data_IF_183245418725
#
_entry.id   IF_183245418725
#
_cell.length_a   1.000
_cell.length_b   1.000
_cell.length_c   1.000
_cell.angle_alpha   90.00
_cell.angle_beta   90.00
_cell.angle_gamma   90.00
#
_symmetry.space_group_name_H-M   'P 1'
#
loop_
_entity.id
_entity.type
_entity.pdbx_description
1 polymer ?
#
# COMPACT_ATOMS: atom_id res chain seq x y z
N UNK A 1 2.48 -27.05 9.87
CA UNK A 1 3.63 -26.24 9.16
C UNK A 1 3.47 -25.10 9.05
N UNK A 2 3.61 -24.34 9.55
CA UNK A 2 3.98 -22.94 9.45
C UNK A 2 4.91 -22.19 8.42
N UNK A 3 5.22 -21.37 7.70
CA UNK A 3 6.18 -20.65 7.47
C UNK A 3 6.41 -19.12 8.34
N UNK A 4 7.32 -18.94 8.33
CA UNK A 4 7.35 -17.36 9.10
C UNK A 4 8.75 -16.45 8.86
N UNK A 5 8.84 -15.81 8.99
CA UNK A 5 10.06 -15.12 8.00
C UNK A 5 10.70 -13.99 9.37
N UNK A 6 12.11 -14.36 9.86
CA UNK A 6 13.15 -13.20 10.65
C UNK A 6 13.83 -12.84 10.31
N UNK A 7 13.03 -11.20 10.47
CA UNK A 7 14.55 -10.38 10.09
C UNK A 7 15.43 -9.65 10.78
N UNK A 8 16.82 -9.29 10.75
CA UNK A 8 18.09 -9.13 11.18
C UNK A 8 18.50 -7.82 10.32
N UNK A 9 18.98 -7.03 11.33
CA UNK A 9 19.49 -5.82 10.84
C UNK A 9 20.92 -5.69 11.08
N UNK A 10 21.57 -5.57 9.96
CA UNK A 10 23.59 -5.43 9.99
C UNK A 10 24.21 -4.36 10.14
N UNK A 11 23.92 -3.84 11.03
CA UNK A 11 24.77 -1.96 11.40
C UNK A 11 26.42 -2.05 10.99
N UNK A 12 27.02 -1.07 10.00
CA UNK A 12 28.47 -1.16 10.28
C UNK A 12 29.16 -1.48 11.56
N UNK A 13 30.06 -2.14 11.76
CA UNK A 13 30.80 -2.23 12.68
C UNK A 13 29.91 -2.71 14.14
N UNK A 14 29.02 -3.57 13.66
CA UNK A 14 28.45 -3.82 14.77
C UNK A 14 28.16 -5.32 14.71
N UNK A 15 27.71 -6.24 15.79
CA UNK A 15 26.86 -6.96 16.23
C UNK A 15 25.37 -6.79 15.12
N UNK A 16 24.70 -7.99 14.54
CA UNK A 16 23.50 -8.31 13.93
C UNK A 16 22.71 -7.65 15.07
N UNK A 17 21.34 -6.79 14.96
CA UNK A 17 20.39 -6.78 15.53
C UNK A 17 18.68 -7.67 14.96
N UNK A 18 18.13 -7.70 16.32
CA UNK A 18 16.69 -8.77 15.52
C UNK A 18 16.11 -7.56 15.48
N UNK A 19 15.29 -7.85 14.48
CA UNK A 19 13.90 -6.90 14.45
C UNK A 19 12.83 -7.85 14.63
N UNK A 20 11.71 -7.35 15.58
CA UNK A 20 10.85 -7.75 16.15
C UNK A 20 9.53 -7.64 14.94
N UNK A 21 8.48 -8.60 14.88
CA UNK A 21 7.23 -8.81 13.69
C UNK A 21 7.32 -7.26 13.90
N UNK A 22 6.38 -7.05 14.76
CA UNK A 22 5.95 -5.75 15.31
C UNK A 22 6.52 -4.24 14.63
N UNK A 23 8.00 -4.47 14.84
CA UNK A 23 9.20 -3.69 14.67
C UNK A 23 8.83 -3.43 12.59
N UNK A 24 8.80 -4.64 12.24
CA UNK A 24 8.84 -4.88 10.72
C UNK A 24 7.95 -4.40 9.90
N UNK A 25 6.57 -4.63 10.97
CA UNK A 25 5.78 -4.07 10.34
C UNK A 25 5.07 -2.56 10.45
N UNK A 26 6.06 -1.92 11.68
CA UNK A 26 5.37 -0.92 12.20
C UNK A 26 6.40 -0.18 11.13
N UNK A 27 7.64 -0.45 10.58
CA UNK A 27 8.36 0.21 9.48
C UNK A 27 7.75 0.18 8.73
N UNK A 28 7.36 -0.62 7.90
CA UNK A 28 6.53 -1.03 6.42
C UNK A 28 5.44 -0.17 6.45
N UNK A 29 4.61 0.07 7.52
CA UNK A 29 3.63 1.40 7.32
C UNK A 29 3.55 2.71 8.09
N UNK A 30 4.85 2.95 8.20
CA UNK A 30 4.71 4.23 8.45
C UNK A 30 4.72 4.72 10.11
N UNK A 31 5.08 3.50 10.92
CA UNK A 31 4.75 3.42 12.25
C UNK A 31 5.91 3.81 13.16
N UNK A 32 6.63 3.31 13.08
CA UNK A 32 7.66 2.84 14.02
C UNK A 32 8.82 3.03 12.76
N UNK A 33 9.43 4.62 13.33
CA UNK A 33 10.36 5.12 12.21
C UNK A 33 11.93 4.62 13.33
N UNK A 34 12.82 4.32 12.85
CA UNK A 34 14.17 4.00 13.66
C UNK A 34 15.19 5.44 13.35
N UNK A 35 15.08 6.53 14.38
CA UNK A 35 15.55 7.42 13.54
C UNK A 35 17.23 7.88 13.80
N UNK A 36 17.89 6.48 15.01
CA UNK A 36 19.09 6.35 14.92
C UNK A 36 19.74 5.74 13.41
N UNK A 37 18.86 5.23 12.87
CA UNK A 37 19.48 5.20 11.44
C UNK A 37 19.20 5.90 10.03
N UNK A 38 18.55 7.50 10.36
CA UNK A 38 18.27 8.42 9.50
C UNK A 38 19.49 8.48 8.52
N UNK A 39 18.95 8.99 7.26
CA UNK A 39 19.97 9.00 5.94
C UNK A 39 20.65 8.12 5.70
N UNK A 40 20.86 6.91 6.42
CA UNK A 40 21.49 5.88 6.17
C UNK A 40 21.04 4.71 5.33
N UNK A 41 21.79 3.30 4.91
CA UNK A 41 21.43 2.62 4.22
C UNK A 41 22.23 1.46 4.84
N UNK A 42 21.09 0.86 5.50
CA UNK A 42 21.33 -0.59 6.10
C UNK A 42 21.29 -1.85 5.55
N UNK A 43 21.99 -3.25 5.84
CA UNK A 43 22.22 -4.59 5.39
C UNK A 43 20.80 -5.05 6.42
N UNK A 44 19.91 -5.86 5.47
CA UNK A 44 19.18 -6.30 5.89
C UNK A 44 18.68 -7.94 6.00
N UNK A 45 18.95 -9.21 6.48
CA UNK A 45 18.80 -10.42 6.23
C UNK A 45 17.59 -10.51 6.61
N UNK A 46 16.65 -10.99 5.58
CA UNK A 46 15.48 -11.74 5.80
C UNK A 46 15.65 -13.73 5.96
N UNK A 47 15.22 -14.08 6.92
CA UNK A 47 15.78 -15.37 7.12
C UNK A 47 13.85 -16.53 7.08
N UNK A 48 13.95 -17.29 6.00
CA UNK A 48 12.38 -18.13 5.81
C UNK A 48 12.56 -19.43 7.10
N UNK A 49 11.89 -19.32 7.74
CA UNK A 49 11.84 -20.38 9.36
C UNK A 49 11.09 -21.44 8.62
N UNK A 50 11.01 -22.56 8.79
CA UNK A 50 9.92 -23.84 8.97
C UNK A 50 9.27 -23.50 10.54
N UNK A 51 7.91 -23.85 11.34
CA UNK A 51 7.73 -23.89 12.67
C UNK A 51 6.73 -25.25 12.43
N UNK A 52 7.21 -25.65 14.36
CA UNK A 52 6.32 -26.60 14.17
C UNK A 52 6.03 -26.27 15.68
N UNK A 53 4.54 -26.10 16.36
CA UNK A 53 4.73 -25.64 17.28
C UNK A 53 5.01 -24.73 17.98
N UNK A 54 5.36 -23.65 16.90
CA UNK A 54 5.54 -22.42 17.10
C UNK A 54 7.14 -21.90 17.49
N UNK A 55 7.62 -23.22 17.53
CA UNK A 55 9.21 -22.67 17.52
C UNK A 55 9.85 -22.94 16.10
N UNK A 56 10.56 -22.51 15.91
CA UNK A 56 11.51 -22.66 14.51
C UNK A 56 12.43 -24.06 14.43
N UNK A 57 12.09 -24.87 13.25
CA UNK A 57 12.61 -25.98 13.30
C UNK A 57 13.71 -26.51 11.99
N UNK A 58 13.49 -25.64 11.21
CA UNK A 58 14.22 -26.07 9.86
C UNK A 58 14.23 -24.15 9.46
N UNK A 59 15.75 -23.99 8.61
CA UNK A 59 15.98 -22.83 7.98
C UNK A 59 15.75 -22.89 6.52
N UNK A 60 14.89 -22.84 6.13
CA UNK A 60 14.55 -22.63 4.47
C UNK A 60 15.44 -21.63 3.65
N UNK A 61 15.52 -20.70 4.01
CA UNK A 61 16.04 -19.59 2.88
C UNK A 61 16.75 -18.18 3.39
N UNK A 62 17.81 -18.19 3.12
CA UNK A 62 18.16 -17.00 3.59
C UNK A 62 18.03 -15.79 2.13
N UNK A 63 18.01 -14.14 2.56
CA UNK A 63 18.18 -13.68 1.41
C UNK A 63 18.69 -12.25 2.40
N UNK A 64 19.39 -11.39 1.48
CA UNK A 64 19.92 -10.10 1.74
C UNK A 64 19.20 -9.27 1.45
N UNK A 65 18.84 -7.82 1.78
CA UNK A 65 17.94 -7.16 1.35
C UNK A 65 18.82 -5.50 2.09
N UNK A 66 18.98 -4.37 1.53
CA UNK A 66 19.38 -3.01 1.57
C UNK A 66 18.15 -2.25 1.72
N UNK A 67 17.97 -1.68 2.78
CA UNK A 67 17.10 -1.07 3.64
C UNK A 67 17.50 0.52 3.36
N UNK A 68 16.94 1.18 2.99
CA UNK A 68 16.77 3.14 2.66
C UNK A 68 16.03 3.74 3.64
N UNK A 69 16.91 4.52 4.75
CA UNK A 69 16.29 5.32 6.03
C UNK A 69 16.42 6.96 5.26
N UNK A 70 14.92 7.38 5.28
CA UNK A 70 15.01 9.05 4.89
C UNK A 70 15.57 9.75 6.56
N UNK A 71 14.96 10.86 6.02
CA UNK A 71 15.64 12.02 7.74
C UNK A 71 15.03 11.83 8.93
N UNK A 72 14.01 11.06 8.23
CA UNK A 72 13.04 10.93 9.55
C UNK A 72 13.04 9.11 10.23
N UNK A 73 14.08 8.17 9.51
CA UNK A 73 14.03 7.05 9.63
C UNK A 73 13.21 6.08 9.38
N UNK A 74 12.73 6.41 8.53
CA UNK A 74 11.42 5.84 7.46
C UNK A 74 12.09 5.49 6.63
N UNK A 75 11.35 3.97 6.04
CA UNK A 75 11.64 3.24 4.88
C UNK A 75 10.69 2.83 3.70
N UNK A 76 9.99 3.62 4.39
CA UNK A 76 8.31 3.44 2.83
C UNK A 76 8.94 3.77 1.47
N UNK A 77 9.41 5.05 1.10
CA UNK A 77 9.99 5.41 -0.06
C UNK A 77 11.12 4.52 -0.49
N UNK A 78 12.35 4.03 0.19
CA UNK A 78 13.06 3.34 -0.39
C UNK A 78 12.71 1.74 -0.48
N UNK A 79 11.52 1.80 0.06
CA UNK A 79 10.43 -0.16 -0.05
C UNK A 79 10.04 -0.03 -1.37
N UNK A 80 9.44 1.30 -1.66
CA UNK A 80 8.65 1.36 -2.77
C UNK A 80 9.37 1.36 -4.31
N UNK A 81 10.93 2.64 -3.67
CA UNK A 81 11.77 2.67 -5.42
C UNK A 81 12.04 0.85 -5.65
N UNK A 82 12.48 0.04 -3.97
CA UNK A 82 13.04 -1.14 -4.51
C UNK A 82 12.04 -2.28 -5.22
N UNK A 83 10.37 -1.74 -4.79
CA UNK A 83 8.74 -2.28 -5.19
C UNK A 83 8.92 -2.42 -6.90
N UNK A 84 9.42 -0.91 -6.99
CA UNK A 84 9.11 -0.33 -8.35
C UNK A 84 10.65 -1.15 -9.65
N UNK A 85 11.63 -1.29 -8.59
CA UNK A 85 12.82 -1.92 -9.27
C UNK A 85 12.34 -3.35 -9.71
N UNK A 86 12.13 -3.97 -8.81
CA UNK A 86 11.87 -5.37 -8.76
C UNK A 86 10.63 -5.69 -9.54
N UNK A 87 9.61 -4.76 -9.75
CA UNK A 87 8.82 -5.38 -10.70
C UNK A 87 8.91 -5.17 -12.19
N UNK A 88 9.63 -4.05 -12.36
CA UNK A 88 10.37 -3.67 -13.75
C UNK A 88 11.54 -5.13 -14.24
N UNK A 89 11.98 -5.33 -13.12
CA UNK A 89 12.96 -6.33 -13.24
C UNK A 89 12.24 -7.66 -14.21
N UNK A 90 11.02 -8.10 -14.03
CA UNK A 90 10.07 -8.91 -14.46
C UNK A 90 9.90 -8.91 -15.66
N UNK A 91 10.78 -9.40 -16.50
CA UNK A 91 10.65 -9.91 -18.02
C UNK A 91 9.23 -10.74 -18.22
N UNK A 92 8.35 -10.10 -19.05
CA UNK A 92 7.32 -11.34 -19.82
C UNK A 92 8.30 -11.65 -21.09
N UNK A 93 8.40 -12.85 -20.96
CA UNK A 93 8.63 -13.71 -22.03
C UNK A 93 8.13 -13.14 -23.47
N UNK A 94 8.23 -12.22 -24.10
CA UNK A 94 6.64 -12.79 -25.52
C UNK A 94 7.38 -13.29 -26.25
N UNK A 95 6.52 -14.51 -27.05
CA UNK A 95 7.27 -15.50 -27.21
C UNK A 95 7.98 -15.20 -29.20
N UNK A 96 7.60 -13.73 -29.42
CA UNK A 96 8.02 -13.51 -30.65
C UNK A 96 8.46 -12.34 -31.81
N UNK A 97 9.47 -12.16 -30.35
CA UNK A 97 10.24 -10.20 -31.13
C UNK A 97 11.95 -10.69 -31.06
N UNK A 98 12.34 -10.36 -32.41
CA UNK A 98 13.84 -10.16 -32.33
C UNK A 98 14.43 -9.27 -31.86
N UNK A 99 14.00 -8.36 -31.36
CA UNK A 99 14.39 -7.35 -30.53
C UNK A 99 14.37 -7.50 -29.28
N UNK A 100 15.19 -7.72 -28.00
CA UNK A 100 15.15 -7.92 -26.79
C UNK A 100 15.22 -6.73 -26.13
N UNK A 101 13.89 -6.39 -25.48
CA UNK A 101 14.42 -5.06 -24.51
C UNK A 101 15.01 -5.43 -22.85
N UNK A 102 16.25 -4.12 -23.54
CA UNK A 102 17.26 -4.48 -22.53
C UNK A 102 17.07 -3.60 -20.99
N UNK A 103 15.53 -3.21 -21.16
CA UNK A 103 15.08 -2.79 -19.85
C UNK A 103 15.16 -3.52 -18.44
N UNK A 104 14.45 -4.66 -18.84
CA UNK A 104 14.35 -5.92 -17.80
C UNK A 104 15.83 -5.96 -17.36
N UNK A 105 16.61 -6.42 -18.04
CA UNK A 105 17.97 -6.56 -18.00
C UNK A 105 18.84 -5.79 -16.95
N UNK A 106 18.28 -4.21 -17.46
CA UNK A 106 19.22 -3.04 -16.50
C UNK A 106 18.52 -2.83 -15.52
N UNK A 107 17.07 -2.70 -15.63
CA UNK A 107 16.61 -2.85 -13.73
C UNK A 107 17.02 -4.25 -12.89
N UNK A 108 16.69 -5.25 -13.30
CA UNK A 108 17.71 -6.22 -12.96
C UNK A 108 18.84 -5.92 -12.31
N UNK A 109 19.54 -5.42 -13.01
CA UNK A 109 21.05 -5.49 -12.34
C UNK A 109 20.86 -4.14 -11.54
N UNK A 110 20.08 -2.98 -11.96
CA UNK A 110 19.94 -2.02 -10.63
C UNK A 110 19.72 -2.20 -9.52
N UNK A 111 18.65 -3.27 -9.62
CA UNK A 111 17.98 -3.95 -8.70
C UNK A 111 18.82 -4.61 -7.51
N UNK A 112 19.74 -5.73 -8.51
CA UNK A 112 20.63 -6.49 -8.13
C UNK A 112 21.72 -5.89 -6.79
N UNK A 113 22.01 -4.42 -7.74
CA UNK A 113 22.90 -3.45 -6.93
C UNK A 113 22.86 -2.55 -5.70
N UNK A 114 21.49 -1.94 -6.54
CA UNK A 114 20.83 -1.12 -5.29
C UNK A 114 20.43 -1.92 -3.88
N UNK A 115 19.48 -2.66 -4.39
CA UNK A 115 18.83 -3.69 -2.90
C UNK A 115 18.50 -4.72 -2.77
N UNK A 116 19.82 -5.65 -3.12
CA UNK A 116 20.46 -6.91 -2.34
C UNK A 116 22.04 -6.70 -1.72
N UNK A 117 21.77 -7.55 -1.19
CA UNK A 117 23.66 -7.86 -0.57
C UNK A 117 23.73 -9.29 -0.63
N UNK A 118 24.63 -9.67 -0.30
CA UNK A 118 25.10 -11.42 -0.06
C UNK A 118 25.34 -11.47 1.88
N UNK A 119 24.68 -12.31 1.93
CA UNK A 119 25.31 -12.50 3.56
C UNK A 119 26.21 -13.55 3.69
N UNK A 120 27.00 -12.88 4.16
CA UNK A 120 28.79 -14.66 3.97
C UNK A 120 27.96 -15.85 4.90
N UNK A 121 28.49 -16.60 4.97
CA UNK A 121 28.48 -17.92 5.83
C UNK A 121 28.96 -17.32 7.23
N UNK A 122 29.80 -16.38 7.89
CA UNK A 122 29.77 -15.96 9.20
C UNK A 122 28.53 -15.83 9.68
N UNK A 123 27.55 -14.10 8.84
CA UNK A 123 26.75 -13.64 9.00
C UNK A 123 25.17 -14.82 9.12
N UNK A 124 25.39 -15.52 8.38
CA UNK A 124 24.59 -16.97 8.78
C UNK A 124 24.39 -17.45 9.81
N UNK A 125 25.56 -18.02 10.07
CA UNK A 125 26.53 -19.10 10.89
C UNK A 125 25.64 -17.82 12.35
N UNK A 126 25.98 -16.39 12.64
CA UNK A 126 25.45 -15.87 13.71
C UNK A 126 24.14 -15.80 13.45
N UNK A 127 23.50 -15.57 12.98
CA UNK A 127 21.86 -15.94 13.00
C UNK A 127 21.13 -16.93 13.04
N UNK A 128 21.79 -18.10 12.66
CA UNK A 128 21.44 -19.74 12.92
C UNK A 128 21.87 -19.64 14.49
N UNK A 129 22.85 -19.19 15.32
CA UNK A 129 23.17 -18.84 16.70
C UNK A 129 21.99 -18.31 17.52
N UNK A 130 21.49 -17.00 17.17
CA UNK A 130 20.59 -16.53 17.21
C UNK A 130 18.64 -17.83 17.39
N UNK A 131 18.51 -18.08 16.08
CA UNK A 131 17.58 -18.92 16.09
C UNK A 131 17.30 -19.95 17.23
N UNK A 132 18.62 -20.81 17.15
CA UNK A 132 18.91 -22.05 18.14
C UNK A 132 19.69 -21.64 19.26
N UNK A 133 19.85 -20.87 20.08
CA UNK A 133 20.61 -20.34 21.14
C UNK A 133 21.36 -21.97 21.95
N UNK A 134 22.71 -21.70 22.39
CA UNK A 134 22.98 -23.13 23.21
C UNK A 134 23.11 -22.34 24.54
N UNK A 135 23.51 -20.98 24.04
CA UNK A 135 24.18 -19.94 26.11
C UNK A 135 23.50 -18.27 25.48
N UNK A 136 23.42 -17.77 26.74
CA UNK A 136 22.85 -16.81 26.64
C UNK A 136 23.48 -15.54 25.50
N UNK A 137 25.29 -15.33 25.11
CA UNK A 137 25.74 -14.71 24.25
C UNK A 137 25.16 -15.01 22.49
N UNK A 138 24.53 -16.00 22.54
CA UNK A 138 24.05 -16.30 21.11
C UNK A 138 23.02 -15.60 20.80
N UNK A 139 22.05 -14.99 21.96
CA UNK A 139 21.00 -14.50 21.53
C UNK A 139 20.98 -12.91 21.44
N UNK A 140 21.01 -12.42 19.93
CA UNK A 140 21.10 -10.93 19.11
C UNK A 140 20.56 -10.14 20.31
N UNK A 141 20.87 -8.96 20.37
CA UNK A 141 19.94 -7.82 20.80
C UNK A 141 18.79 -7.52 19.68
N UNK A 142 17.51 -6.54 20.22
CA UNK A 142 16.82 -6.50 19.55
C UNK A 142 16.58 -4.97 19.18
N UNK A 143 16.76 -4.50 18.04
CA UNK A 143 16.66 -3.17 17.39
C UNK A 143 15.14 -2.35 18.16
N UNK A 144 15.25 -1.33 18.17
CA UNK A 144 14.06 -0.62 18.53
C UNK A 144 13.66 0.84 17.65
N UNK A 145 12.82 0.89 17.63
CA UNK A 145 12.16 2.05 16.64
C UNK A 145 11.25 2.69 17.85
N UNK A 146 10.70 4.23 17.26
CA UNK A 146 9.87 5.02 18.38
C UNK A 146 8.82 4.99 17.51
N UNK A 147 7.46 4.27 18.30
CA UNK A 147 6.31 4.46 17.77
C UNK A 147 6.23 5.70 18.05
N UNK A 148 5.10 6.91 17.17
CA UNK A 148 4.41 7.86 17.83
C UNK A 148 3.42 7.07 18.83
N UNK A 149 3.24 7.67 19.97
CA UNK A 149 2.33 7.04 21.33
C UNK A 149 0.69 7.34 20.90
N UNK A 150 0.26 6.51 20.27
CA UNK A 150 -1.54 6.48 20.26
C UNK A 150 -2.25 6.40 21.36
N UNK A 151 -2.98 7.18 21.47
CA UNK A 151 -4.10 6.62 22.74
C UNK A 151 -4.59 4.96 22.14
N UNK A 152 -4.42 4.27 23.15
CA UNK A 152 -4.87 3.16 22.88
C UNK A 152 -6.70 2.52 22.50
N UNK A 153 -6.81 2.56 21.52
CA UNK A 153 -8.76 1.80 20.72
C UNK A 153 -8.74 1.11 22.05
N UNK A 154 -9.79 1.22 22.87
CA UNK A 154 -10.10 0.51 23.62
C UNK A 154 -11.12 -0.72 23.18
N UNK A 155 -11.40 -1.36 23.74
CA UNK A 155 -12.42 -2.10 22.73
C UNK A 155 -13.88 -1.43 22.92
N UNK A 156 -14.25 -1.11 24.04
CA UNK A 156 -15.32 0.44 23.89
C UNK A 156 -15.84 1.12 22.62
N UNK A 157 -14.40 2.20 22.43
CA UNK A 157 -13.98 2.75 21.44
C UNK A 157 -14.23 2.04 20.08
N UNK A 158 -13.94 0.92 19.80
CA UNK A 158 -13.64 0.08 18.94
C UNK A 158 -15.06 -0.21 18.21
N UNK A 159 -15.48 -0.87 19.37
CA UNK A 159 -17.30 -1.36 19.24
C UNK A 159 -18.47 -0.11 18.84
N UNK A 160 -18.10 0.35 19.26
CA UNK A 160 -18.85 2.21 19.43
C UNK A 160 -18.70 2.42 18.03
N UNK A 161 -17.04 3.13 17.55
CA UNK A 161 -16.88 3.28 16.21
C UNK A 161 -17.91 2.45 14.94
N UNK A 162 -17.38 1.05 15.35
CA UNK A 162 -17.81 0.11 14.47
C UNK A 162 -19.73 -0.01 14.35
N UNK A 163 -19.95 0.40 14.94
CA UNK A 163 -21.37 0.26 15.41
C UNK A 163 -21.80 1.65 15.05
N UNK A 164 -21.39 3.04 14.75
CA UNK A 164 -21.82 4.33 13.98
C UNK A 164 -21.64 3.72 13.10
N UNK A 165 -20.86 3.41 12.42
CA UNK A 165 -20.03 3.27 11.10
C UNK A 165 -20.88 2.37 10.09
N UNK A 166 -21.82 1.44 10.90
CA UNK A 166 -22.13 0.27 9.84
C UNK A 166 -23.57 1.29 9.23
N UNK A 167 -24.04 2.41 9.43
CA UNK A 167 -25.05 3.07 9.00
C UNK A 167 -24.50 4.24 7.67
N UNK A 168 -23.19 4.08 7.62
CA UNK A 168 -22.54 5.66 6.89
C UNK A 168 -22.94 4.89 5.51
N UNK A 169 -23.06 3.22 5.11
CA UNK A 169 -23.52 3.22 3.52
C UNK A 169 -24.71 4.05 3.28
N UNK A 170 -25.72 3.51 4.01
CA UNK A 170 -26.97 4.02 3.98
C UNK A 170 -26.85 5.40 3.47
N UNK A 171 -26.18 6.48 4.55
CA UNK A 171 -26.75 7.84 4.38
C UNK A 171 -26.08 8.36 2.99
N UNK A 172 -24.69 7.84 2.21
CA UNK A 172 -23.91 7.88 1.20
C UNK A 172 -24.76 7.45 0.15
N UNK A 173 -25.72 6.16 -0.12
CA UNK A 173 -26.05 6.02 -1.13
C UNK A 173 -27.18 6.60 -0.93
N UNK A 174 -28.14 6.99 -0.08
CA UNK A 174 -29.02 7.72 -0.12
C UNK A 174 -28.49 9.42 -0.74
N UNK A 175 -28.00 10.13 -0.08
CA UNK A 175 -27.42 11.28 -0.89
C UNK A 175 -27.21 11.00 -2.69
N UNK A 176 -26.44 9.99 -2.74
CA UNK A 176 -25.75 9.80 -4.24
C UNK A 176 -26.96 9.64 -5.16
N UNK A 177 -28.32 9.07 -4.47
CA UNK A 177 -30.05 8.79 -5.26
C UNK A 177 -30.13 10.16 -5.92
N UNK A 178 -30.43 11.17 -5.00
CA UNK A 178 -30.65 12.40 -5.28
C UNK A 178 -30.25 13.13 -6.71
N UNK A 179 -31.18 13.65 -7.47
CA UNK A 179 -30.88 14.61 -8.15
C UNK A 179 -30.15 16.13 -8.40
N UNK A 180 -29.75 16.77 -8.81
CA UNK A 180 -28.90 18.20 -8.46
C UNK A 180 -29.65 19.01 -8.04
N UNK A 181 -31.33 19.28 -8.24
CA UNK A 181 -32.28 20.60 -7.58
C UNK A 181 -32.67 19.99 -6.30
N UNK A 182 -33.20 18.65 -6.03
CA UNK A 182 -32.79 17.90 -4.70
C UNK A 182 -31.81 17.56 -3.77
N UNK A 183 -30.58 17.67 -4.39
CA UNK A 183 -29.17 17.92 -3.58
C UNK A 183 -28.91 19.48 -2.87
N UNK A 184 -29.28 20.51 -3.85
CA UNK A 184 -29.32 21.73 -3.55
C UNK A 184 -30.26 22.11 -2.30
N UNK A 185 -31.54 21.89 -2.17
CA UNK A 185 -32.78 21.59 -0.76
C UNK A 185 -32.15 21.10 -0.02
N UNK A 186 -31.39 19.77 0.01
CA UNK A 186 -31.03 18.84 1.19
C UNK A 186 -29.87 19.67 2.03
N UNK A 187 -28.81 20.31 1.22
CA UNK A 187 -27.44 20.96 1.77
C UNK A 187 -27.86 22.01 2.12
N UNK A 188 -29.27 22.63 1.70
CA UNK A 188 -30.06 23.96 2.56
C UNK A 188 -30.53 23.63 4.21
N UNK A 189 -31.57 22.84 3.74
CA UNK A 189 -32.10 22.50 5.07
C UNK A 189 -31.59 21.80 6.04
N UNK A 190 -30.22 20.85 5.91
CA UNK A 190 -29.21 20.30 6.32
C UNK A 190 -28.80 21.14 7.26
N UNK A 191 -28.27 22.40 6.48
CA UNK A 191 -27.41 23.34 7.23
C UNK A 191 -28.33 24.53 8.35
N UNK A 192 -29.83 24.43 8.16
CA UNK A 192 -30.79 25.00 8.83
C UNK A 192 -31.00 23.91 10.04
N UNK A 193 -31.23 22.77 10.16
CA UNK A 193 -30.89 22.14 10.76
C UNK A 193 -30.23 21.90 11.59
N UNK A 194 -28.81 22.10 11.56
CA UNK A 194 -27.54 22.62 12.12
C UNK A 194 -27.53 23.87 13.08
N UNK A 195 -28.37 24.56 12.65
CA UNK A 195 -28.09 25.90 13.95
C UNK A 195 -29.49 25.68 14.41
N UNK A 196 -30.80 24.87 14.30
CA UNK A 196 -31.48 24.71 14.84
C UNK A 196 -31.70 23.98 16.14
N UNK A 197 -31.07 22.51 15.86
CA UNK A 197 -30.60 21.54 16.51
C UNK A 197 -29.14 21.34 16.53
N UNK A 198 -28.38 21.96 18.06
CA UNK A 198 -27.57 22.08 18.61
C UNK A 198 -27.33 20.47 18.69
N UNK A 199 -27.75 19.66 19.56
CA UNK A 199 -27.45 18.44 19.18
C UNK A 199 -26.70 17.79 18.35
N UNK A 200 -27.82 17.58 17.43
CA UNK A 200 -27.12 17.16 16.02
C UNK A 200 -26.22 17.56 15.24
N UNK A 201 -25.83 19.00 15.54
CA UNK A 201 -25.15 19.92 14.49
C UNK A 201 -24.00 19.24 13.46
N UNK A 202 -23.40 18.59 14.38
CA UNK A 202 -21.79 18.17 13.20
C UNK A 202 -22.49 17.24 12.83
N UNK A 203 -23.00 16.35 12.56
CA UNK A 203 -24.02 15.41 11.54
C UNK A 203 -25.14 15.62 10.87
N UNK A 204 -25.45 17.25 10.74
CA UNK A 204 -26.23 17.89 10.13
C UNK A 204 -24.89 18.37 9.18
N UNK A 205 -24.17 19.06 9.73
CA UNK A 205 -22.70 20.17 9.18
C UNK A 205 -22.29 18.42 7.76
N UNK A 206 -22.34 17.66 8.47
CA UNK A 206 -21.90 16.59 7.45
C UNK A 206 -22.57 15.93 6.10
N UNK A 207 -23.57 16.02 6.73
CA UNK A 207 -24.33 15.50 5.70
C UNK A 207 -24.78 16.63 4.50
N UNK A 208 -24.90 18.39 5.01
CA UNK A 208 -24.71 19.00 3.94
C UNK A 208 -23.38 19.54 3.04
N UNK A 209 -21.98 19.17 3.91
CA UNK A 209 -20.93 18.94 3.38
C UNK A 209 -21.20 17.99 1.89
N UNK A 210 -21.34 16.28 2.44
CA UNK A 210 -21.77 15.54 1.36
C UNK A 210 -22.41 15.81 0.57
N UNK A 211 -23.52 16.59 0.56
CA UNK A 211 -24.25 16.44 -0.47
C UNK A 211 -23.68 17.82 -1.84
N UNK A 212 -23.27 18.64 -0.75
CA UNK A 212 -22.18 19.78 -2.14
C UNK A 212 -21.39 19.27 -2.69
N UNK A 213 -20.59 17.74 -1.88
CA UNK A 213 -19.22 16.88 -2.43
C UNK A 213 -19.94 16.46 -3.60
N UNK A 214 -21.23 16.04 -3.67
CA UNK A 214 -21.87 15.12 -4.51
C UNK A 214 -22.21 16.08 -5.72
N UNK A 215 -22.92 16.99 -5.62
CA UNK A 215 -23.23 18.04 -6.35
C UNK A 215 -22.31 18.99 -7.35
N UNK A 216 -20.75 18.90 -6.76
CA UNK A 216 -19.68 19.18 -7.62
C UNK A 216 -19.18 17.93 -8.56
N UNK A 217 -19.38 17.01 -7.65
CA UNK A 217 -19.26 15.65 -8.88
C UNK A 217 -20.16 15.21 -9.88
N UNK A 218 -21.41 15.79 -9.77
CA UNK A 218 -22.10 15.86 -11.09
C UNK A 218 -22.08 17.00 -11.89
N UNK A 219 -21.42 17.93 -11.62
CA UNK A 219 -21.03 19.41 -12.53
C UNK A 219 -20.12 18.91 -13.30
N UNK A 220 -18.94 18.56 -12.36
CA UNK A 220 -18.05 17.55 -13.07
C UNK A 220 -17.83 16.71 -14.58
N UNK A 221 -19.27 15.74 -13.86
CA UNK A 221 -19.40 14.39 -14.95
C UNK A 221 -20.38 15.29 -16.18
N UNK A 222 -21.16 15.96 -15.56
CA UNK A 222 -22.19 16.53 -16.66
C UNK A 222 -20.93 17.64 -17.98
N UNK A 223 -20.22 18.59 -17.37
CA UNK A 223 -19.02 19.39 -18.24
C UNK A 223 -17.98 18.72 -18.83
N UNK A 224 -17.53 17.42 -18.21
CA UNK A 224 -16.66 16.87 -18.47
C UNK A 224 -14.98 17.75 -18.39
N UNK A 225 -15.65 18.86 -17.58
CA UNK A 225 -14.43 19.78 -17.24
C UNK A 225 -13.59 19.32 -16.52
N UNK A 226 -12.43 19.84 -15.71
CA UNK A 226 -11.44 19.72 -14.34
C UNK A 226 -10.56 18.75 -14.50
N UNK A 227 -10.08 18.29 -14.06
CA UNK A 227 -9.11 17.24 -13.55
C UNK A 227 -9.37 15.89 -13.96
N UNK A 228 -9.20 14.78 -14.70
CA UNK A 228 -9.51 13.47 -14.55
C UNK A 228 -8.55 12.51 -14.94
N UNK A 229 -9.01 11.61 -14.10
CA UNK A 229 -8.14 10.36 -14.48
C UNK A 229 -8.48 9.16 -15.27
N UNK A 230 -7.73 9.07 -16.41
CA UNK A 230 -7.74 7.82 -17.37
C UNK A 230 -7.02 6.50 -16.15
N UNK A 231 -7.94 5.64 -16.09
CA UNK A 231 -7.63 4.45 -14.79
C UNK A 231 -7.97 2.95 -15.73
N UNK A 232 -6.33 2.06 -15.32
CA UNK A 232 -7.04 0.68 -15.65
C UNK A 232 -6.57 -0.02 -14.64
N UNK A 233 -7.53 -0.81 -14.51
CA UNK A 233 -6.87 -1.82 -12.76
C UNK A 233 -7.04 -3.09 -13.55
N UNK A 234 -5.93 -4.16 -13.46
CA UNK A 234 -5.88 -5.53 -13.31
C UNK A 234 -6.13 -5.83 -11.78
N UNK A 235 -7.70 -6.87 -12.46
CA UNK A 235 -8.32 -7.43 -11.41
C UNK A 235 -7.68 -9.39 -11.23
N UNK A 236 -7.19 -9.96 -10.74
CA UNK A 236 -6.54 -11.08 -10.64
C UNK A 236 -7.63 -11.86 -10.02
N UNK A 237 -8.64 -12.90 -10.42
CA UNK A 237 -9.56 -13.75 -9.80
C UNK A 237 -8.71 -15.28 -9.47
N UNK A 238 -8.52 -15.80 -8.64
CA UNK A 238 -7.80 -16.91 -7.82
C UNK A 238 -9.43 -17.42 -7.74
N UNK A 239 -8.59 -19.16 -8.29
CA UNK A 239 -9.53 -19.87 -8.45
C UNK A 239 -10.07 -20.23 -6.91
N UNK A 240 -10.02 -20.01 -5.83
CA UNK A 240 -10.90 -20.14 -4.64
C UNK A 240 -12.33 -19.31 -4.83
N UNK A 241 -12.27 -18.43 -5.63
CA UNK A 241 -12.99 -17.06 -5.78
C UNK A 241 -12.94 -16.08 -5.56
N UNK A 242 -12.22 -15.52 -4.99
CA UNK A 242 -11.68 -13.78 -4.64
C UNK A 242 -10.76 -13.13 -5.74
N UNK A 243 -11.28 -12.20 -6.09
CA UNK A 243 -10.81 -11.02 -7.19
C UNK A 243 -10.33 -10.42 -6.03
N UNK A 244 -9.14 -9.76 -6.64
CA UNK A 244 -8.26 -8.89 -5.88
C UNK A 244 -7.75 -8.01 -7.20
N UNK A 245 -7.17 -6.52 -6.77
CA UNK A 245 -6.80 -5.54 -8.15
C UNK A 245 -5.29 -5.62 -7.50
N UNK A 246 -4.64 -6.00 -8.70
CA UNK A 246 -3.04 -6.78 -8.46
C UNK A 246 -2.20 -5.36 -8.49
N UNK A 247 -3.08 -4.28 -9.88
CA UNK A 247 -1.98 -3.95 -10.48
C UNK A 247 -3.05 -2.54 -11.09
N UNK A 248 -2.63 -0.98 -11.24
CA UNK A 248 -3.42 -0.15 -11.61
C UNK A 248 -1.95 0.77 -12.27
N UNK A 249 -2.82 1.24 -13.42
CA UNK A 249 -2.18 1.82 -14.17
C UNK A 249 -3.21 3.14 -13.85
N UNK A 250 -2.28 4.32 -14.49
CA UNK A 250 -3.71 5.63 -14.79
C UNK A 250 -2.75 6.57 -15.12
N UNK A 251 -3.40 7.44 -16.04
CA UNK A 251 -2.55 8.99 -16.68
C UNK A 251 -3.60 10.55 -15.86
N UNK A 252 -3.16 11.21 -15.12
CA UNK A 252 -3.87 12.48 -15.03
C UNK A 252 -3.90 13.41 -16.24
N UNK A 253 -4.95 13.57 -16.57
CA UNK A 253 -5.56 14.22 -17.99
C UNK A 253 -6.61 15.68 -17.60
N UNK A 254 -6.77 16.63 -18.96
CA UNK A 254 -7.46 17.95 -18.21
C UNK A 254 -8.58 17.58 -19.43
N UNK A 255 -9.36 16.79 -18.65
CA UNK A 255 -10.62 16.74 -19.03
C UNK A 255 -11.36 15.38 -19.43
N UNK A 256 -12.36 15.23 -19.72
CA UNK A 256 -13.52 13.95 -19.78
C UNK A 256 -12.94 13.26 -21.29
N UNK A 257 -12.97 13.50 -22.02
CA UNK A 257 -12.38 13.55 -23.23
C UNK A 257 -10.80 12.87 -23.56
N UNK A 258 -10.34 13.51 -22.96
CA UNK A 258 -8.73 13.64 -23.25
C UNK A 258 -8.56 12.04 -22.07
N UNK A 259 -9.11 12.02 -20.83
CA UNK A 259 -8.76 11.05 -20.33
C UNK A 259 -9.71 9.56 -20.82
N UNK A 260 -10.90 9.76 -21.53
CA UNK A 260 -10.98 8.32 -22.40
C UNK A 260 -10.52 7.86 -23.44
N UNK A 261 -9.46 9.22 -23.76
CA UNK A 261 -8.42 8.47 -25.10
C UNK A 261 -7.07 7.84 -24.75
N UNK A 262 -6.72 8.54 -23.20
CA UNK A 262 -5.58 8.32 -22.55
C UNK A 262 -6.06 6.70 -22.12
N UNK A 263 -7.52 6.20 -21.44
CA UNK A 263 -7.98 5.18 -20.95
C UNK A 263 -7.52 4.07 -21.89
N UNK A 264 -7.75 4.23 -23.41
CA UNK A 264 -7.93 3.80 -24.66
C UNK A 264 -6.43 3.26 -24.51
N UNK A 265 -5.65 3.85 -24.51
CA UNK A 265 -4.04 4.09 -24.87
C UNK A 265 -3.28 2.86 -23.78
N UNK A 266 -4.42 3.12 -22.60
CA UNK A 266 -3.76 2.47 -21.43
C UNK A 266 -4.35 0.66 -21.70
N UNK A 267 -5.73 0.88 -21.75
CA UNK A 267 -5.80 -0.80 -22.28
C UNK A 267 -5.00 -1.16 -23.65
N UNK A 268 -4.57 -0.62 -24.84
CA UNK A 268 -3.98 -1.02 -25.29
C UNK A 268 -2.54 -1.17 -25.38
N UNK A 269 -1.67 -0.44 -24.63
CA UNK A 269 -0.53 -0.46 -24.37
C UNK A 269 -0.30 -2.05 -22.86
N UNK A 270 -1.55 -2.36 -22.42
CA UNK A 270 -1.42 -3.50 -20.96
C UNK A 270 -2.59 -4.42 -21.52
N UNK A 271 -2.59 -4.67 -22.89
CA UNK A 271 -3.75 -5.52 -23.57
C UNK A 271 -2.87 -6.81 -23.35
N UNK A 272 -1.79 -7.31 -23.03
CA UNK A 272 -1.19 -8.63 -22.55
C UNK A 272 -1.71 -9.17 -21.55
N UNK A 273 -1.47 -8.53 -20.21
CA UNK A 273 -2.33 -8.37 -19.26
C UNK A 273 -3.29 -9.20 -18.52
N UNK A 274 -4.24 -9.09 -19.83
CA UNK A 274 -5.49 -9.70 -19.78
C UNK A 274 -5.07 -11.50 -20.02
N UNK A 275 -5.58 -12.42 -19.30
CA UNK A 275 -5.46 -13.91 -19.48
C UNK A 275 -6.84 -14.28 -18.69
N UNK A 276 -6.47 -16.41 -18.68
CA UNK A 276 -7.33 -16.94 -17.87
C UNK A 276 -8.01 -16.70 -16.65
N UNK A 277 -7.46 -15.84 -15.46
CA UNK A 277 -7.21 -15.39 -14.13
C UNK A 277 -7.15 -13.93 -14.25
N UNK A 278 -7.24 -13.04 -15.43
CA UNK A 278 -6.78 -11.53 -14.84
C UNK A 278 -8.30 -10.85 -15.99
N UNK A 279 -8.71 -10.55 -15.49
CA UNK A 279 -9.19 -9.54 -16.06
C UNK A 279 -8.51 -7.67 -16.06
N UNK A 280 -9.37 -7.03 -17.34
CA UNK A 280 -8.39 -5.49 -17.13
C UNK A 280 -9.81 -4.80 -17.25
N UNK A 281 -10.56 -3.80 -15.89
CA UNK A 281 -10.96 -3.06 -15.92
C UNK A 281 -10.76 -1.67 -16.19
N UNK A 282 -11.25 -1.06 -17.28
CA UNK A 282 -10.92 0.66 -17.38
C UNK A 282 -12.12 1.34 -17.33
N UNK A 283 -11.35 2.49 -16.54
CA UNK A 283 -12.77 3.45 -15.99
C UNK A 283 -11.46 4.67 -16.25
N UNK A 284 -12.43 5.79 -15.97
CA UNK A 284 -12.16 7.19 -15.95
C UNK A 284 -12.70 7.69 -15.26
N UNK A 285 -12.51 8.71 -14.11
CA UNK A 285 -13.01 9.46 -12.97
C UNK A 285 -12.45 10.15 -12.89
N UNK A 286 -13.43 11.46 -12.01
CA UNK A 286 -12.59 12.61 -11.77
C UNK A 286 -11.85 12.82 -10.52
N UNK A 287 -10.80 13.42 -10.37
CA UNK A 287 -9.95 13.86 -9.33
C UNK A 287 -10.31 13.72 -8.16
N UNK A 288 -11.99 13.96 -7.77
CA UNK A 288 -13.09 13.71 -6.24
C UNK A 288 -13.34 12.53 -6.42
N UNK A 289 -13.57 11.69 -7.46
CA UNK A 289 -13.28 9.66 -7.53
C UNK A 289 -12.06 9.31 -7.07
N UNK A 290 -11.05 10.10 -7.78
CA UNK A 290 -9.59 9.38 -7.67
C UNK A 290 -9.33 9.74 -5.87
N UNK A 291 -9.25 10.72 -5.19
CA UNK A 291 -8.92 11.02 -4.09
C UNK A 291 -9.48 9.88 -3.07
N UNK A 292 -11.27 9.97 -3.16
CA UNK A 292 -11.74 8.74 -2.40
C UNK A 292 -11.27 7.29 -2.81
N UNK A 293 -10.94 7.16 -3.65
CA UNK A 293 -10.09 5.73 -3.83
C UNK A 293 -8.27 5.40 -3.67
N UNK A 294 -7.83 6.17 -3.01
CA UNK A 294 -6.66 6.62 -2.78
C UNK A 294 -5.73 5.63 -3.16
N UNK A 295 -5.69 5.29 -4.51
CA UNK A 295 -4.82 4.87 -5.58
C UNK A 295 -3.58 5.68 -5.02
N UNK A 296 -2.73 5.12 -4.81
CA UNK A 296 -1.43 5.92 -4.21
C UNK A 296 -0.84 6.44 -5.99
N UNK A 297 -0.36 8.09 -5.92
CA UNK A 297 0.20 8.27 -7.22
C UNK A 297 1.47 7.85 -7.49
#
# INVERSE_FOLDING_TARGET
MALSVRYYLFPEGSDPLRLSQRLVEGLTHGKDPMPQYADTRQRVMGVVVQNEDGKPTHLDRTYGTMWTFNEDGEIREGLQEAVFEAMNSVAVQSPSDTVVSIRPQLSKKRFAEKFRWEPSAADINRVIQDLWPKQKADRLKEAKGVSQRKPALTFEAKHTLDKISAGFWEISHAIEALKEPSLRGFAFEARKRASEDLEHRHLYNALAEAAVDRLELLKRQKTGKGIWYAVLEVIMTRPEGFSETTQVYHERCDGRDAAVVATRKLLVRHAELFNDYTDLEASVMTDLEWEVMAYLD
#
